data_IF_699788176819
#
_entry.id   IF_699788176819
#
_cell.length_a   1.000
_cell.length_b   1.000
_cell.length_c   1.000
_cell.angle_alpha   90.00
_cell.angle_beta   90.00
_cell.angle_gamma   90.00
#
_symmetry.space_group_name_H-M   'P 1'
#
loop_
_entity.id
_entity.type
_entity.pdbx_description
1 polymer ?
#
# COMPACT_ATOMS: atom_id res chain seq x y z
N UNK A 1 20.76 -30.19 -22.05
CA UNK A 1 18.95 -30.37 -22.56
C UNK A 1 18.78 -29.36 -21.14
N UNK A 2 17.81 -29.65 -19.96
CA UNK A 2 17.23 -29.11 -19.36
C UNK A 2 17.83 -27.45 -18.84
N UNK A 3 19.17 -27.20 -18.85
CA UNK A 3 19.59 -26.36 -19.24
C UNK A 3 19.73 -25.58 -20.02
N UNK A 4 20.21 -25.84 -21.23
CA UNK A 4 19.41 -25.33 -22.69
C UNK A 4 18.13 -24.82 -22.83
N UNK A 5 17.28 -25.86 -22.19
CA UNK A 5 15.99 -24.92 -22.64
C UNK A 5 15.33 -24.09 -21.85
N UNK A 6 15.93 -23.92 -20.40
CA UNK A 6 15.73 -23.30 -19.26
C UNK A 6 16.22 -21.48 -20.11
N UNK A 7 17.34 -21.77 -20.38
CA UNK A 7 18.25 -20.55 -20.83
C UNK A 7 18.00 -20.21 -22.08
N UNK A 8 17.86 -21.12 -22.88
CA UNK A 8 17.30 -21.00 -24.43
C UNK A 8 18.43 -20.27 -25.31
N UNK A 9 18.13 -20.02 -26.20
CA UNK A 9 19.14 -19.46 -27.63
C UNK A 9 19.28 -17.96 -27.25
N UNK A 10 18.25 -17.44 -26.40
CA UNK A 10 18.53 -15.77 -26.20
C UNK A 10 17.64 -15.94 -24.66
N UNK A 11 17.99 -16.49 -23.72
CA UNK A 11 17.64 -16.09 -22.34
C UNK A 11 16.63 -16.17 -21.87
N UNK A 12 15.74 -16.72 -22.56
CA UNK A 12 14.74 -16.53 -21.94
C UNK A 12 13.79 -17.46 -20.73
N UNK A 13 14.58 -17.55 -19.85
CA UNK A 13 14.97 -18.33 -18.11
C UNK A 13 13.31 -18.52 -17.89
N UNK A 14 13.29 -19.55 -18.85
CA UNK A 14 11.55 -20.06 -18.71
C UNK A 14 11.64 -20.99 -17.32
N UNK A 15 10.06 -20.84 -17.08
CA UNK A 15 9.66 -21.48 -15.70
C UNK A 15 9.99 -23.36 -15.77
N UNK A 16 10.35 -23.61 -14.81
CA UNK A 16 10.58 -25.27 -14.72
C UNK A 16 9.49 -26.37 -15.44
N UNK A 17 8.26 -26.05 -15.36
CA UNK A 17 7.20 -26.48 -16.15
C UNK A 17 7.19 -26.46 -17.34
N UNK A 18 7.63 -25.30 -17.82
CA UNK A 18 7.19 -25.31 -19.11
C UNK A 18 9.09 -26.29 -19.71
N UNK A 19 9.99 -25.94 -19.41
CA UNK A 19 11.14 -27.09 -19.53
C UNK A 19 10.74 -28.33 -19.91
N UNK A 20 10.26 -28.95 -18.33
CA UNK A 20 9.63 -30.32 -18.36
C UNK A 20 8.78 -30.82 -19.26
N UNK A 21 8.16 -29.81 -20.02
CA UNK A 21 6.91 -29.90 -20.84
C UNK A 21 7.44 -29.80 -22.55
N UNK A 22 8.51 -29.13 -22.25
CA UNK A 22 9.51 -29.19 -23.66
C UNK A 22 10.25 -30.61 -23.62
N UNK A 23 11.13 -30.84 -22.95
CA UNK A 23 11.25 -32.12 -22.84
C UNK A 23 10.70 -33.22 -22.81
N UNK A 24 9.33 -33.43 -22.64
CA UNK A 24 8.26 -34.34 -23.17
C UNK A 24 8.05 -34.52 -24.27
N UNK A 25 7.43 -33.24 -25.24
CA UNK A 25 7.47 -32.97 -26.17
C UNK A 25 8.82 -33.58 -27.00
N UNK A 26 9.67 -33.63 -27.21
CA UNK A 26 11.05 -34.15 -27.82
C UNK A 26 10.74 -35.73 -27.15
N UNK A 27 10.31 -36.78 -26.79
CA UNK A 27 9.88 -38.08 -26.82
C UNK A 27 10.98 -38.39 -25.36
N UNK A 28 11.84 -37.11 -24.46
CA UNK A 28 12.25 -37.84 -23.00
C UNK A 28 11.38 -37.93 -22.24
N UNK A 29 11.46 -39.11 -21.37
CA UNK A 29 10.60 -39.39 -20.09
C UNK A 29 11.42 -39.79 -19.28
N UNK A 30 11.33 -38.99 -17.88
CA UNK A 30 11.87 -39.60 -16.98
C UNK A 30 11.02 -39.20 -15.82
N UNK A 31 10.89 -40.14 -14.75
CA UNK A 31 9.87 -39.77 -13.24
C UNK A 31 10.05 -38.49 -12.80
N UNK A 32 11.21 -38.13 -12.59
CA UNK A 32 11.71 -37.09 -11.77
C UNK A 32 12.46 -36.20 -12.60
N UNK A 33 11.54 -35.90 -13.69
CA UNK A 33 12.03 -34.80 -15.59
C UNK A 33 11.47 -33.58 -14.32
N UNK A 34 10.58 -33.15 -13.67
CA UNK A 34 10.38 -32.01 -13.27
C UNK A 34 11.04 -31.37 -12.02
N UNK A 35 11.72 -32.69 -11.37
CA UNK A 35 12.32 -32.67 -10.38
C UNK A 35 13.91 -31.84 -10.71
N UNK A 36 14.32 -32.68 -11.63
CA UNK A 36 15.83 -31.88 -12.50
C UNK A 36 15.50 -30.79 -12.77
N UNK A 37 14.38 -30.18 -13.20
CA UNK A 37 14.01 -28.92 -14.23
C UNK A 37 13.82 -27.84 -12.93
N UNK A 38 13.15 -28.12 -11.86
CA UNK A 38 12.93 -27.12 -10.97
C UNK A 38 14.64 -27.20 -9.99
N UNK A 39 15.34 -27.77 -9.70
CA UNK A 39 16.72 -27.75 -9.51
C UNK A 39 17.48 -26.78 -10.41
N UNK A 40 17.43 -27.24 -11.90
CA UNK A 40 18.26 -26.63 -12.57
C UNK A 40 17.55 -24.74 -12.50
N UNK A 41 16.56 -24.38 -12.32
CA UNK A 41 15.78 -23.01 -12.19
C UNK A 41 16.29 -22.71 -10.95
N UNK A 42 16.58 -23.15 -9.95
CA UNK A 42 16.99 -22.81 -8.55
C UNK A 42 17.77 -22.68 -8.67
N UNK A 43 19.10 -22.65 -9.88
CA UNK A 43 20.48 -22.89 -9.70
C UNK A 43 20.73 -21.80 -10.36
N UNK A 44 19.76 -21.31 -11.05
CA UNK A 44 20.22 -20.15 -12.57
C UNK A 44 19.94 -18.59 -11.99
N UNK A 45 21.22 -18.02 -11.51
CA UNK A 45 21.43 -16.89 -10.86
C UNK A 45 20.43 -15.82 -11.58
N UNK A 46 20.30 -15.60 -12.97
CA UNK A 46 19.74 -14.02 -13.46
C UNK A 46 17.52 -15.10 -12.65
N UNK A 47 17.59 -15.82 -12.96
CA UNK A 47 16.41 -16.58 -12.07
C UNK A 47 15.83 -16.03 -10.77
N UNK A 48 17.52 -15.71 -9.93
CA UNK A 48 17.97 -16.06 -8.45
C UNK A 48 17.17 -14.53 -8.16
N UNK A 49 17.91 -13.59 -9.08
CA UNK A 49 18.28 -12.29 -9.01
C UNK A 49 17.04 -11.14 -9.29
N UNK A 50 16.36 -12.25 -10.19
CA UNK A 50 15.17 -11.00 -11.06
C UNK A 50 13.75 -12.08 -10.74
N UNK A 51 13.80 -13.24 -10.02
CA UNK A 51 12.52 -13.81 -10.12
C UNK A 51 11.96 -13.31 -8.75
N UNK A 52 10.20 -13.22 -8.97
CA UNK A 52 9.61 -12.90 -7.76
C UNK A 52 9.62 -13.96 -6.73
N UNK A 53 10.13 -12.89 -6.05
CA UNK A 53 10.10 -13.59 -4.28
C UNK A 53 8.73 -14.35 -3.89
N UNK A 54 8.69 -15.56 -3.65
CA UNK A 54 7.35 -15.41 -3.53
C UNK A 54 7.00 -15.48 -1.98
N UNK A 55 8.17 -15.27 -1.18
CA UNK A 55 8.62 -15.42 -0.14
C UNK A 55 8.85 -13.84 0.79
N UNK A 56 8.22 -12.90 0.20
CA UNK A 56 7.89 -11.38 1.08
C UNK A 56 7.21 -12.37 2.13
N UNK A 57 7.27 -11.87 3.64
CA UNK A 57 6.80 -11.88 4.59
C UNK A 57 5.45 -10.92 4.12
N UNK A 58 4.19 -11.56 4.15
CA UNK A 58 2.99 -10.60 4.04
C UNK A 58 2.78 -10.00 5.58
N UNK A 59 3.58 -9.11 6.02
CA UNK A 59 3.23 -8.43 7.11
C UNK A 59 1.81 -8.83 6.97
N UNK A 60 0.97 -9.48 8.52
CA UNK A 60 0.23 -9.21 8.66
C UNK A 60 -1.20 -7.99 9.08
N UNK A 61 -2.20 -7.58 8.05
CA UNK A 61 -2.56 -5.87 8.30
C UNK A 61 -2.76 -6.06 9.76
N UNK A 62 -2.51 -5.21 10.45
CA UNK A 62 -3.41 -4.71 11.78
C UNK A 62 -4.31 -3.71 11.77
N UNK A 63 -5.73 -4.67 12.15
CA UNK A 63 -6.98 -3.81 12.04
C UNK A 63 -6.90 -2.76 12.95
N UNK A 64 -6.80 -1.49 12.76
CA UNK A 64 -6.79 -0.68 13.43
C UNK A 64 -8.48 -0.45 14.19
N UNK A 65 -8.72 -0.95 15.66
CA UNK A 65 -9.47 -0.91 16.32
C UNK A 65 -10.29 0.12 16.63
N UNK A 66 -11.87 0.48 16.37
CA UNK A 66 -12.62 1.75 16.08
C UNK A 66 -13.65 1.76 17.57
N UNK A 67 -12.53 3.02 18.09
CA UNK A 67 -13.02 3.17 19.66
C UNK A 67 -14.54 3.49 19.81
N UNK A 68 -14.96 4.91 18.85
CA UNK A 68 -16.03 5.30 18.89
C UNK A 68 -16.55 5.95 17.87
N UNK A 69 -17.65 6.07 17.36
CA UNK A 69 -18.21 6.61 16.20
C UNK A 69 -17.38 8.47 16.11
N UNK A 70 -17.12 8.58 14.92
CA UNK A 70 -16.24 10.01 14.70
C UNK A 70 -15.39 10.42 15.65
N UNK A 71 -14.10 9.08 16.42
CA UNK A 71 -13.29 9.38 16.96
C UNK A 71 -12.11 9.75 16.04
N UNK A 72 -12.05 9.12 14.70
CA UNK A 72 -10.98 8.77 14.19
C UNK A 72 -11.20 8.66 12.42
N UNK A 73 -10.50 9.63 11.81
CA UNK A 73 -10.76 9.65 10.49
C UNK A 73 -9.60 9.22 9.46
N UNK A 74 -9.67 8.41 8.84
CA UNK A 74 -8.52 8.44 7.49
C UNK A 74 -8.56 9.72 6.57
N UNK A 75 -7.55 10.23 6.25
CA UNK A 75 -7.02 11.44 5.31
C UNK A 75 -6.46 10.53 3.89
N UNK A 76 -6.64 10.69 2.75
CA UNK A 76 -5.87 10.52 1.72
C UNK A 76 -6.23 11.20 0.57
N UNK A 77 -5.47 11.03 -0.19
CA UNK A 77 -5.57 12.41 -1.28
C UNK A 77 -5.25 10.98 -2.49
N UNK A 78 -6.09 11.15 -3.08
CA UNK A 78 -6.09 10.31 -4.48
C UNK A 78 -5.13 11.01 -5.36
N UNK A 79 -4.15 10.13 -6.26
CA UNK A 79 -3.11 10.08 -7.13
C UNK A 79 -3.65 11.44 -8.65
N UNK A 80 -3.23 11.66 -9.11
CA UNK A 80 -3.64 12.57 -10.51
C UNK A 80 -4.02 12.12 -11.07
N UNK A 81 -5.86 12.66 -11.37
CA UNK A 81 -6.24 11.95 -12.48
C UNK A 81 -5.96 12.93 -13.96
N UNK A 82 -6.91 12.78 -14.84
CA UNK A 82 -6.71 13.11 -16.30
C UNK A 82 -7.78 14.53 -15.86
N UNK A 83 -7.06 15.39 -16.26
CA UNK A 83 -7.71 16.80 -15.66
C UNK A 83 -8.70 17.10 -16.43
N UNK A 84 -10.11 17.62 -14.81
CA UNK A 84 -11.22 16.80 -15.31
C UNK A 84 -11.63 18.71 -16.01
N UNK A 85 -13.56 18.93 -16.37
CA UNK A 85 -13.56 19.79 -16.36
C UNK A 85 -13.49 21.15 -14.70
N UNK A 86 -13.04 21.83 -15.32
CA UNK A 86 -12.47 23.32 -14.20
C UNK A 86 -11.30 22.81 -13.37
N UNK A 87 -10.15 21.96 -14.25
CA UNK A 87 -8.76 22.15 -13.71
C UNK A 87 -8.79 21.11 -12.40
N UNK A 88 -9.71 20.41 -12.11
CA UNK A 88 -9.25 19.11 -10.97
C UNK A 88 -8.50 17.82 -11.90
N UNK A 89 -7.57 17.78 -10.45
CA UNK A 89 -6.92 16.38 -11.12
C UNK A 89 -6.58 15.71 -9.39
N UNK A 90 -7.20 16.69 -8.60
CA UNK A 90 -6.65 15.21 -7.53
C UNK A 90 -8.43 14.87 -6.41
N UNK A 91 -8.16 14.14 -6.08
CA UNK A 91 -9.43 14.26 -5.06
C UNK A 91 -9.00 14.18 -3.57
N UNK A 92 -9.63 14.49 -2.70
CA UNK A 92 -9.22 14.43 -1.23
C UNK A 92 -10.34 13.52 -0.38
N UNK A 93 -10.32 12.54 0.33
CA UNK A 93 -11.23 11.29 0.97
C UNK A 93 -10.73 11.62 2.16
N UNK A 94 -11.97 11.35 3.08
CA UNK A 94 -11.60 11.15 4.50
C UNK A 94 -12.72 10.20 4.82
N UNK A 95 -12.43 9.38 5.76
CA UNK A 95 -13.38 7.87 5.97
C UNK A 95 -13.12 8.05 7.30
N UNK A 96 -14.15 8.00 7.70
CA UNK A 96 -14.40 7.68 9.33
C UNK A 96 -14.13 5.96 9.55
N UNK A 97 -13.53 5.56 10.40
CA UNK A 97 -13.08 4.35 10.81
C UNK A 97 -14.19 3.12 11.46
N UNK A 98 -15.37 4.06 12.18
CA UNK A 98 -16.43 3.50 12.60
C UNK A 98 -17.56 2.81 12.25
N UNK A 99 -18.08 3.64 11.50
CA UNK A 99 -19.17 3.20 10.43
C UNK A 99 -18.70 3.73 9.04
N UNK A 100 -17.69 3.83 8.72
CA UNK A 100 -16.63 4.24 7.25
C UNK A 100 -17.09 5.03 6.39
N UNK A 101 -18.24 5.99 7.05
CA UNK A 101 -18.74 6.99 6.49
C UNK A 101 -17.70 7.98 5.42
N UNK A 102 -17.88 8.34 4.46
CA UNK A 102 -16.83 9.11 3.16
C UNK A 102 -17.67 10.61 3.10
N UNK A 103 -16.18 11.40 3.42
CA UNK A 103 -16.42 12.45 2.74
C UNK A 103 -15.27 12.60 1.44
N UNK A 104 -15.47 13.40 0.24
CA UNK A 104 -14.55 13.54 -0.60
C UNK A 104 -14.79 14.89 -1.25
N UNK A 105 -14.21 15.28 -1.73
CA UNK A 105 -13.90 16.86 -2.39
C UNK A 105 -12.94 16.68 -3.79
N UNK A 106 -13.20 17.12 -4.96
CA UNK A 106 -12.26 16.99 -6.11
C UNK A 106 -11.44 18.51 -5.65
N UNK A 107 -10.04 18.57 -6.13
CA UNK A 107 -8.53 19.29 -5.60
C UNK A 107 -8.30 19.64 -7.46
N UNK A 108 -7.99 21.06 -7.57
CA UNK A 108 -7.78 21.52 -8.55
C UNK A 108 -5.84 21.76 -8.04
N UNK A 109 -5.36 21.57 -6.92
CA UNK A 109 -3.79 21.55 -6.52
C UNK A 109 -3.53 20.92 -5.12
N UNK A 110 -3.34 20.22 -4.66
CA UNK A 110 -2.64 19.71 -3.53
C UNK A 110 -2.24 21.18 -2.45
N UNK A 111 -2.93 21.76 -1.86
CA UNK A 111 -2.56 22.58 -1.21
C UNK A 111 -2.58 22.93 0.16
N UNK A 112 -1.82 23.85 1.52
CA UNK A 112 -2.45 23.51 2.33
C UNK A 112 -4.14 24.10 2.87
N UNK A 113 -4.63 25.37 2.19
CA UNK A 113 -5.91 25.58 2.51
C UNK A 113 -6.42 24.72 2.11
N UNK A 114 -6.52 24.26 0.75
CA UNK A 114 -7.23 23.05 0.36
C UNK A 114 -7.68 22.35 0.91
N UNK A 115 -6.45 21.60 1.88
CA UNK A 115 -6.87 19.94 2.72
C UNK A 115 -7.62 20.67 3.85
N UNK A 116 -7.09 22.06 4.26
CA UNK A 116 -7.77 22.44 5.84
C UNK A 116 -9.54 22.87 5.82
N UNK A 117 -9.15 23.56 4.51
CA UNK A 117 -11.14 24.00 4.15
C UNK A 117 -11.73 22.77 3.75
N UNK A 118 -11.17 21.82 3.61
CA UNK A 118 -12.00 20.75 3.32
C UNK A 118 -11.98 19.58 5.16
N UNK A 119 -11.10 19.96 5.62
CA UNK A 119 -11.38 19.16 7.05
C UNK A 119 -12.48 20.01 7.43
N UNK A 120 -11.93 21.20 7.59
CA UNK A 120 -13.03 22.50 7.96
C UNK A 120 -14.58 21.99 8.21
N UNK A 121 -14.74 22.43 6.76
CA UNK A 121 -15.82 22.67 6.26
C UNK A 121 -16.72 20.78 6.53
N UNK A 122 -16.13 20.17 5.57
CA UNK A 122 -17.01 18.68 5.82
C UNK A 122 -16.82 17.70 7.06
N UNK A 123 -15.41 17.93 7.92
CA UNK A 123 -15.79 17.34 9.31
C UNK A 123 -15.91 17.93 10.52
N UNK A 124 -14.99 19.13 10.92
CA UNK A 124 -14.65 20.04 11.94
C UNK A 124 -16.48 20.26 11.95
N UNK A 125 -17.03 21.32 11.39
CA UNK A 125 -18.29 21.66 11.41
C UNK A 125 -19.67 21.16 11.33
N UNK A 126 -19.21 20.13 11.03
CA UNK A 126 -20.12 18.93 10.93
C UNK A 126 -19.95 17.74 11.91
N UNK A 127 -18.90 17.56 12.34
CA UNK A 127 -19.13 16.36 13.37
C UNK A 127 -18.60 16.44 14.49
N UNK A 128 -18.05 18.11 14.89
CA UNK A 128 -16.74 18.64 15.78
C UNK A 128 -15.62 18.18 15.46
N UNK A 129 -14.71 18.16 16.78
CA UNK A 129 -13.44 18.41 16.67
C UNK A 129 -13.32 16.60 16.96
N UNK A 130 -12.26 15.72 15.90
CA UNK A 130 -12.11 14.59 15.96
C UNK A 130 -10.92 14.85 16.73
N UNK A 131 -10.43 13.21 17.52
CA UNK A 131 -9.88 12.84 18.14
C UNK A 131 -8.59 12.36 17.71
N UNK A 132 -8.53 12.01 16.38
CA UNK A 132 -7.41 11.08 15.22
C UNK A 132 -7.62 11.52 13.79
N UNK A 133 -6.68 12.10 13.27
CA UNK A 133 -6.54 11.88 12.24
C UNK A 133 -5.22 10.81 11.66
N UNK A 134 -5.72 9.77 11.12
CA UNK A 134 -4.91 9.36 10.13
C UNK A 134 -4.14 9.40 8.55
N UNK A 135 -3.32 9.69 8.29
CA UNK A 135 -2.64 9.76 7.09
C UNK A 135 -1.88 9.08 6.93
N UNK A 136 -1.58 7.87 5.25
CA UNK A 136 -0.90 6.80 4.62
C UNK A 136 -0.16 7.80 3.68
N UNK A 137 0.15 8.76 3.31
CA UNK A 137 0.24 9.57 2.34
C UNK A 137 2.14 10.82 3.38
N UNK A 138 2.11 10.03 4.19
CA UNK A 138 3.38 10.24 5.22
C UNK A 138 4.36 11.31 5.09
N UNK A 139 3.86 12.42 4.60
CA UNK A 139 4.87 13.78 4.46
C UNK A 139 3.95 15.10 4.18
N UNK A 140 3.48 15.01 3.20
CA UNK A 140 2.85 15.49 2.17
C UNK A 140 1.35 16.40 2.82
N UNK A 141 0.77 15.35 3.58
CA UNK A 141 -0.86 15.92 4.06
C UNK A 141 -0.12 16.48 5.38
N UNK A 142 0.36 15.74 6.29
CA UNK A 142 0.52 16.14 7.12
C UNK A 142 1.37 17.80 7.39
N UNK A 143 2.16 17.63 6.92
CA UNK A 143 2.93 18.74 6.44
C UNK A 143 2.13 20.16 6.01
N UNK A 144 0.85 20.18 4.96
CA UNK A 144 -0.12 20.71 5.02
C UNK A 144 -0.96 21.19 5.48
N UNK A 145 -0.93 20.18 6.34
CA UNK A 145 -2.18 20.52 7.57
C UNK A 145 -1.00 21.37 8.80
N UNK A 146 0.20 21.32 9.00
CA UNK A 146 0.75 21.91 9.99
C UNK A 146 1.43 23.07 9.70
N UNK A 147 1.34 23.78 8.58
CA UNK A 147 1.92 24.85 7.75
C UNK A 147 1.87 26.45 8.06
N UNK A 148 0.41 26.25 8.48
CA UNK A 148 -0.53 27.31 8.75
C UNK A 148 -0.98 27.64 10.00
N UNK A 149 -0.54 26.67 11.38
CA UNK A 149 -0.99 27.09 12.59
C UNK A 149 -2.48 26.31 12.93
N UNK A 150 -3.27 25.84 11.55
CA UNK A 150 -4.47 25.34 11.49
C UNK A 150 -4.60 23.85 12.87
N UNK A 151 -3.43 23.76 13.27
CA UNK A 151 -3.82 23.02 14.15
C UNK A 151 -3.67 22.98 15.99
N UNK A 152 -3.14 24.39 16.09
CA UNK A 152 -2.69 24.89 17.44
C UNK A 152 -4.20 24.68 18.26
N UNK A 153 -5.38 25.00 17.70
CA UNK A 153 -6.72 25.03 18.53
C UNK A 153 -7.24 24.03 18.27
N UNK A 154 -6.93 23.22 18.02
CA UNK A 154 -7.21 21.61 17.90
C UNK A 154 -6.72 20.62 18.98
N UNK A 155 -5.92 21.41 20.21
CA UNK A 155 -5.80 20.48 20.58
C UNK A 155 -5.89 19.11 21.31
N UNK A 156 -7.02 18.75 21.00
CA UNK A 156 -7.52 17.17 20.76
C UNK A 156 -7.52 16.15 19.54
N UNK A 157 -6.89 16.62 18.55
CA UNK A 157 -6.86 15.99 17.80
C UNK A 157 -5.27 15.39 17.63
N UNK A 158 -4.55 14.27 17.83
CA UNK A 158 -3.70 13.43 17.42
C UNK A 158 -3.99 12.98 16.37
N UNK A 159 -2.42 13.47 16.13
CA UNK A 159 -2.29 13.21 14.48
C UNK A 159 -0.88 11.58 14.31
N UNK A 160 -1.04 10.57 13.60
CA UNK A 160 -0.61 9.62 13.53
C UNK A 160 -0.08 9.12 12.47
N UNK A 161 1.13 9.28 11.72
CA UNK A 161 1.57 8.62 10.46
C UNK A 161 1.32 7.06 10.47
N UNK A 162 0.96 6.18 9.40
CA UNK A 162 0.31 5.25 9.57
C UNK A 162 1.46 3.90 9.50
N UNK A 163 2.92 4.48 9.76
CA UNK A 163 4.35 3.78 10.01
C UNK A 163 4.30 4.17 11.78
N UNK A 164 3.87 4.69 12.21
CA UNK A 164 3.99 4.58 13.54
C UNK A 164 2.97 4.06 14.58
N UNK A 165 1.83 3.64 13.79
CA UNK A 165 1.03 2.80 14.72
C UNK A 165 1.60 1.87 14.76
N UNK A 166 2.63 1.01 13.62
CA UNK A 166 3.00 -0.33 13.59
C UNK A 166 3.98 -0.15 14.59
N UNK A 167 4.58 0.64 14.80
CA UNK A 167 5.57 0.68 15.96
C UNK A 167 5.20 0.43 17.40
N UNK A 168 4.01 1.03 18.20
CA UNK A 168 3.21 0.78 19.07
C UNK A 168 2.80 -0.23 19.68
N UNK A 169 2.24 -0.93 19.02
CA UNK A 169 1.57 -2.11 19.37
C UNK A 169 2.87 -3.62 19.21
N UNK A 170 3.89 -3.21 18.39
CA UNK A 170 4.73 -4.61 19.21
C UNK A 170 5.55 -3.89 20.72
N UNK A 171 5.53 -2.91 21.10
CA UNK A 171 5.97 -2.81 22.64
C UNK A 171 4.56 -4.04 23.56
N UNK A 172 2.74 -3.36 22.97
CA UNK A 172 2.61 -4.26 24.25
C UNK A 172 2.40 -5.58 24.05
N UNK A 173 2.89 -6.63 23.17
CA UNK A 173 2.99 -8.42 23.66
C UNK A 173 4.10 -8.61 24.35
N UNK A 174 4.64 -7.44 25.30
CA UNK A 174 5.97 -8.47 25.94
C UNK A 174 5.63 -8.30 27.18
N UNK A 175 4.19 -8.71 27.41
CA UNK A 175 4.25 -9.20 29.26
C UNK A 175 2.69 -10.16 28.81
N UNK A 176 3.85 -11.38 28.94
CA UNK A 176 3.05 -12.59 29.92
C UNK A 176 4.52 -14.05 29.63
#
# INVERSE_FOLDING_TARGET
MAKEIHQGLYGANQAARTVASKVFRQGIYWPTILKVCVVQVKKCESCQRHGRSPTAPQYELQPIAPIWPFARWGLDIIRPFPVARNGYKFAIVAVEYFSRWIEAEPLGAVTSAAVQKFVWKNIVCRFGVQKEFITDNGKLLLLLLLCDDFLQPMEFAHWIQKSELEDEEADNTTTD
#
